data_IF_091737654851
#
_entry.id   IF_091737654851
#
_cell.length_a   1.000
_cell.length_b   1.000
_cell.length_c   1.000
_cell.angle_alpha   90.00
_cell.angle_beta   90.00
_cell.angle_gamma   90.00
#
_symmetry.space_group_name_H-M   'P 1'
#
loop_
_entity.id
_entity.type
_entity.pdbx_description
1 polymer ?
#
# COMPACT_ATOMS: atom_id res chain seq x y z
N UNK A 1 -0.83 18.69 -0.38
CA UNK A 1 -1.45 18.12 -1.33
C UNK A 1 -3.06 17.26 -0.40
N UNK A 2 -3.67 16.90 -0.95
CA UNK A 2 -4.68 16.01 -0.10
C UNK A 2 -4.48 14.72 0.62
N UNK A 3 -4.64 14.56 1.48
CA UNK A 3 -4.29 12.90 2.44
C UNK A 3 -4.76 11.90 1.54
N UNK A 4 -4.29 11.21 1.48
CA UNK A 4 -5.11 9.98 0.88
C UNK A 4 -6.50 9.40 1.63
N UNK A 5 -7.15 8.52 1.04
CA UNK A 5 -8.63 8.77 1.98
C UNK A 5 -8.26 7.11 2.50
N UNK A 6 -8.77 7.05 3.51
CA UNK A 6 -9.04 5.60 4.01
C UNK A 6 -9.34 4.46 2.76
N UNK A 7 -8.95 3.49 3.35
CA UNK A 7 -9.08 2.20 2.12
C UNK A 7 -8.04 1.26 1.92
N UNK A 8 -8.78 0.65 0.35
CA UNK A 8 -7.98 -0.38 0.04
C UNK A 8 -7.73 -0.68 -1.36
N UNK A 9 -6.56 -0.28 -2.04
CA UNK A 9 -6.45 -0.26 -3.55
C UNK A 9 -5.45 -1.85 -3.89
N UNK A 10 -5.36 -2.09 -4.97
CA UNK A 10 -4.41 -3.07 -5.81
C UNK A 10 -4.35 -2.81 -7.49
N UNK A 11 -3.04 -2.74 -7.39
CA UNK A 11 -2.15 -2.90 -8.75
C UNK A 11 -1.55 -3.84 -9.06
N UNK A 12 -1.32 -3.80 -10.24
CA UNK A 12 -0.46 -5.18 -10.69
C UNK A 12 0.49 -3.92 -11.67
N UNK A 13 1.93 -4.24 -11.11
CA UNK A 13 2.95 -3.69 -12.18
C UNK A 13 3.91 -5.04 -12.29
N UNK A 14 4.56 -4.06 -13.24
CA UNK A 14 5.58 -5.21 -14.01
C UNK A 14 7.24 -4.75 -14.05
N UNK A 15 7.36 -5.69 -13.38
CA UNK A 15 9.21 -5.36 -12.96
C UNK A 15 10.12 -6.18 -13.38
N UNK A 16 11.45 -6.14 -13.90
CA UNK A 16 12.16 -7.34 -14.23
C UNK A 16 11.55 -8.76 -14.92
N UNK A 17 11.20 -7.98 -15.88
CA UNK A 17 10.01 -9.64 -16.69
C UNK A 17 9.12 -10.40 -15.74
N UNK A 18 8.24 -9.63 -14.67
CA UNK A 18 7.65 -10.45 -14.04
C UNK A 18 6.36 -9.21 -13.22
N UNK A 19 5.20 -10.12 -13.27
CA UNK A 19 4.29 -9.38 -12.72
C UNK A 19 3.97 -9.32 -11.22
N UNK A 20 3.88 -8.13 -10.43
CA UNK A 20 3.85 -7.60 -9.21
C UNK A 20 2.32 -7.63 -8.72
N UNK A 21 1.31 -7.86 -7.57
CA UNK A 21 0.74 -7.22 -7.26
C UNK A 21 0.84 -6.70 -5.94
N UNK A 22 0.55 -5.49 -6.20
CA UNK A 22 0.61 -4.17 -5.19
C UNK A 22 -0.59 -3.86 -4.23
N UNK A 23 -0.40 -3.97 -3.12
CA UNK A 23 -1.47 -3.88 -2.11
C UNK A 23 -1.35 -2.62 -1.22
N UNK A 24 -2.17 -1.81 -1.30
CA UNK A 24 -1.89 -0.41 -0.56
C UNK A 24 -3.31 -0.34 0.46
N UNK A 25 -3.08 0.06 1.43
CA UNK A 25 -4.09 -0.20 2.60
C UNK A 25 -3.84 0.89 3.26
N UNK A 26 -4.80 2.14 3.42
CA UNK A 26 -4.97 3.58 4.21
C UNK A 26 -5.79 3.57 5.01
N UNK A 27 -4.99 3.89 6.84
CA UNK A 27 -5.92 3.36 7.74
C UNK A 27 -6.11 4.80 8.17
N UNK A 28 -7.13 5.49 9.01
CA UNK A 28 -6.60 6.83 9.85
C UNK A 28 -6.57 6.04 11.09
N UNK A 29 -5.96 7.01 11.99
CA UNK A 29 -5.47 7.43 13.16
C UNK A 29 -6.19 7.62 13.65
N UNK A 30 -6.03 7.67 15.14
CA UNK A 30 -6.28 8.66 16.14
C UNK A 30 -5.77 10.11 16.10
N UNK A 31 -4.94 10.40 15.17
CA UNK A 31 -4.93 11.85 15.19
C UNK A 31 -5.32 12.30 13.82
N UNK A 32 -6.33 13.46 14.00
CA UNK A 32 -6.47 14.04 12.95
C UNK A 32 -5.71 14.16 11.97
N UNK A 33 -6.18 14.23 10.44
CA UNK A 33 -5.03 14.53 9.82
C UNK A 33 -3.85 13.46 9.60
N UNK A 34 -3.90 12.45 10.61
CA UNK A 34 -2.39 11.28 10.09
C UNK A 34 -3.26 10.01 9.42
N UNK A 35 -3.00 9.84 8.47
CA UNK A 35 -3.25 8.52 8.37
C UNK A 35 -2.17 7.45 8.02
N UNK A 36 -2.13 6.09 8.67
CA UNK A 36 -1.19 5.06 7.93
C UNK A 36 -1.74 4.55 6.89
N UNK A 37 -0.18 3.78 5.86
CA UNK A 37 -0.07 3.81 4.99
C UNK A 37 0.63 2.35 5.07
N UNK A 38 -0.23 1.13 4.62
CA UNK A 38 0.91 0.09 4.61
C UNK A 38 0.73 -0.57 3.15
N UNK A 39 1.62 -1.11 2.49
CA UNK A 39 1.89 -1.50 1.19
C UNK A 39 2.76 -2.80 0.99
N UNK A 40 1.97 -3.81 0.68
CA UNK A 40 2.73 -5.51 -0.09
C UNK A 40 2.60 -5.29 -1.02
N UNK A 41 4.05 -5.87 -1.62
CA UNK A 41 4.32 -6.86 -2.32
C UNK A 41 4.44 -7.91 -2.81
N UNK A 42 3.81 -8.68 -3.67
CA UNK A 42 3.77 -9.88 -4.01
C UNK A 42 3.81 -10.49 -5.22
N UNK A 43 4.52 -11.49 -5.51
CA UNK A 43 4.51 -12.28 -7.28
C UNK A 43 3.10 -12.33 -7.05
N UNK A 44 2.53 -11.90 -8.69
CA UNK A 44 1.57 -12.34 -9.59
C UNK A 44 0.61 -13.93 -9.14
N UNK A 45 1.96 -14.84 -9.04
CA UNK A 45 1.73 -15.91 -8.99
C UNK A 45 1.45 -16.92 -7.26
N UNK A 46 1.66 -15.84 -6.65
CA UNK A 46 1.67 -15.89 -5.36
C UNK A 46 1.00 -14.78 -4.18
N UNK A 47 -0.45 -14.30 -4.80
CA UNK A 47 -0.46 -13.03 -4.38
C UNK A 47 -0.53 -13.18 -2.60
N UNK A 48 -1.14 -14.15 -1.83
CA UNK A 48 -1.15 -14.59 -0.40
C UNK A 48 0.11 -14.83 -0.34
N UNK A 49 1.43 -14.06 -0.62
CA UNK A 49 2.70 -14.74 0.48
C UNK A 49 3.66 -12.78 -0.43
N UNK A 50 3.24 -12.38 0.51
CA UNK A 50 3.93 -11.14 0.34
C UNK A 50 5.75 -11.03 0.16
N UNK A 51 6.11 -10.60 -0.69
CA UNK A 51 7.56 -10.87 -0.24
C UNK A 51 8.38 -9.33 0.39
N UNK A 52 7.64 -8.26 0.43
CA UNK A 52 7.89 -6.90 1.09
C UNK A 52 6.78 -6.23 1.73
N UNK A 53 7.03 -5.37 2.81
CA UNK A 53 5.98 -5.41 3.57
C UNK A 53 6.34 -4.01 3.70
N UNK A 54 5.83 -2.49 3.67
CA UNK A 54 6.03 -1.38 4.20
C UNK A 54 5.25 -0.64 4.67
N UNK A 55 5.03 -0.11 5.89
CA UNK A 55 4.42 1.00 6.75
C UNK A 55 4.67 2.06 7.13
N UNK A 56 4.17 3.31 6.49
CA UNK A 56 4.18 4.60 7.00
C UNK A 56 3.27 5.42 7.27
N UNK A 57 3.49 6.77 8.20
CA UNK A 57 2.56 7.40 8.72
C UNK A 57 2.99 8.75 7.57
N UNK A 58 1.66 9.10 7.18
CA UNK A 58 1.37 10.61 6.25
C UNK A 58 0.76 10.98 6.98
N UNK A 59 0.89 12.86 7.05
CA UNK A 59 0.26 14.10 7.50
C UNK A 59 -0.28 14.70 6.27
N UNK A 60 -1.31 15.65 7.05
CA UNK A 60 -1.49 16.55 5.80
C UNK A 60 -0.34 17.75 5.44
N UNK A 61 0.28 17.89 4.28
CA UNK A 61 0.92 18.62 3.46
C UNK A 61 1.90 17.73 3.43
#
# INVERSE_FOLDING_TARGET
GVPPQAGETNDIVEMAGQEWHLFTEVTKTQFPGLVRIDVAVAPEISPDNPVITLSTIMGPN
#
